data_IF_533396370390
#
_entry.id   IF_533396370390
#
_cell.length_a   1.000
_cell.length_b   1.000
_cell.length_c   1.000
_cell.angle_alpha   90.00
_cell.angle_beta   90.00
_cell.angle_gamma   90.00
#
_symmetry.space_group_name_H-M   'P 1'
#
loop_
_entity.id
_entity.type
_entity.pdbx_description
1 polymer ?
#
# COMPACT_ATOMS: atom_id res chain seq x y z
N UNK A 1 11.74 -7.23 -19.04
CA UNK A 1 12.09 -5.65 -18.47
C UNK A 1 11.21 -5.76 -17.37
N UNK A 2 10.66 -6.80 -17.21
CA UNK A 2 9.46 -7.11 -15.64
C UNK A 2 10.34 -7.43 -14.89
N UNK A 3 11.17 -8.53 -14.15
CA UNK A 3 12.07 -9.00 -12.97
C UNK A 3 12.89 -7.71 -12.51
N UNK A 4 13.19 -6.99 -12.96
CA UNK A 4 14.13 -5.96 -12.46
C UNK A 4 13.21 -4.63 -11.54
N UNK A 5 12.12 -3.99 -12.15
CA UNK A 5 10.96 -3.54 -11.70
C UNK A 5 10.74 -4.05 -10.69
N UNK A 6 10.09 -4.94 -10.31
CA UNK A 6 9.70 -6.00 -9.27
C UNK A 6 10.34 -6.42 -8.28
N UNK A 7 11.80 -6.67 -8.61
CA UNK A 7 12.62 -6.76 -7.41
C UNK A 7 13.14 -5.05 -6.87
N UNK A 8 13.00 -4.13 -7.48
CA UNK A 8 13.45 -2.96 -6.90
C UNK A 8 12.15 -2.37 -5.58
N UNK A 9 11.18 -2.93 -6.14
CA UNK A 9 9.69 -2.28 -5.31
C UNK A 9 9.76 -2.97 -4.08
N UNK A 10 10.07 -4.82 -4.54
CA UNK A 10 9.96 -5.31 -3.48
C UNK A 10 11.02 -5.28 -2.32
N UNK A 11 12.19 -4.59 -2.73
CA UNK A 11 13.20 -3.96 -1.27
C UNK A 11 12.96 -3.07 -0.81
N UNK A 12 12.21 -1.76 -1.91
CA UNK A 12 11.77 -0.63 -1.33
C UNK A 12 11.06 -0.41 -0.06
N UNK A 13 9.88 -1.64 -0.46
CA UNK A 13 8.36 -2.18 0.58
C UNK A 13 8.99 -2.89 1.85
N UNK A 14 10.28 -3.74 1.47
CA UNK A 14 10.84 -4.13 3.13
C UNK A 14 11.62 -3.39 3.52
N UNK A 15 12.66 -2.10 3.68
CA UNK A 15 13.05 -1.31 3.74
C UNK A 15 12.15 -0.37 4.76
N UNK A 16 10.63 0.34 3.87
CA UNK A 16 9.32 1.28 4.33
C UNK A 16 9.23 0.12 5.99
N UNK A 17 8.68 -1.36 5.49
CA UNK A 17 8.74 -2.03 7.30
C UNK A 17 9.79 -1.91 8.34
N UNK A 18 11.07 -1.76 7.68
CA UNK A 18 12.22 -1.73 8.80
C UNK A 18 12.28 -0.65 9.13
N UNK A 19 11.86 0.64 8.67
CA UNK A 19 12.15 2.40 8.92
C UNK A 19 11.00 2.85 9.84
N UNK A 20 9.84 1.87 9.86
CA UNK A 20 8.41 1.88 10.59
C UNK A 20 8.78 1.70 11.93
N UNK A 21 9.41 0.24 12.19
CA UNK A 21 9.89 -0.57 12.89
C UNK A 21 10.72 -0.08 13.79
N UNK A 22 12.12 0.23 13.09
CA UNK A 22 13.03 1.08 14.12
C UNK A 22 12.72 2.53 14.68
N UNK A 23 11.74 2.82 13.85
CA UNK A 23 11.08 4.58 14.18
C UNK A 23 11.06 4.18 16.16
N UNK A 24 9.40 2.86 15.70
CA UNK A 24 8.43 2.64 16.60
C UNK A 24 9.65 2.15 18.17
N UNK A 25 10.81 1.24 17.14
CA UNK A 25 11.67 0.90 18.56
C UNK A 25 12.75 1.54 19.25
N UNK A 26 12.82 3.36 18.25
CA UNK A 26 13.80 4.33 18.72
C UNK A 26 12.49 5.06 19.96
N UNK A 27 11.70 5.28 20.21
CA UNK A 27 10.49 6.19 20.86
C UNK A 27 10.66 5.31 22.19
N UNK A 28 10.10 4.29 21.92
CA UNK A 28 10.03 2.87 22.77
C UNK A 28 11.09 2.93 23.98
N UNK A 29 10.87 3.02 24.98
CA UNK A 29 12.18 2.41 25.91
C UNK A 29 12.12 1.25 26.22
N UNK A 30 10.94 0.27 26.33
CA UNK A 30 11.12 -0.81 26.32
C UNK A 30 10.45 -1.88 25.10
N UNK A 31 11.03 -3.18 24.87
CA UNK A 31 11.32 -4.26 24.19
C UNK A 31 9.31 -4.23 24.13
N UNK A 32 9.06 -4.53 25.19
CA UNK A 32 7.80 -5.29 25.20
C UNK A 32 6.79 -4.13 25.01
N UNK A 33 7.03 -2.79 25.16
CA UNK A 33 5.83 -2.21 24.76
C UNK A 33 6.04 -1.86 23.33
N UNK A 34 6.70 -1.79 22.77
CA UNK A 34 7.37 -1.62 21.30
C UNK A 34 6.89 -2.68 20.26
N UNK A 35 7.04 -3.85 20.46
CA UNK A 35 6.67 -5.07 19.88
C UNK A 35 5.56 -4.80 20.00
N UNK A 36 4.56 -4.60 21.40
CA UNK A 36 3.02 -4.55 21.21
C UNK A 36 2.33 -3.56 19.87
N UNK A 37 3.16 -2.38 20.37
CA UNK A 37 2.74 -1.46 19.24
C UNK A 37 3.16 -1.65 18.00
N UNK A 38 3.94 -2.27 17.88
CA UNK A 38 4.32 -2.91 16.10
C UNK A 38 3.07 -4.24 15.94
N UNK A 39 2.73 -4.50 16.63
CA UNK A 39 1.97 -5.80 15.97
C UNK A 39 0.86 -4.83 16.03
N UNK A 40 0.22 -4.14 16.74
CA UNK A 40 -1.13 -3.51 16.65
C UNK A 40 -0.97 -2.87 15.30
N UNK A 41 0.14 -2.01 15.27
CA UNK A 41 0.62 -1.12 14.01
C UNK A 41 0.10 -2.14 12.44
N UNK A 42 0.76 -3.36 12.54
CA UNK A 42 0.75 -3.83 11.78
C UNK A 42 -0.73 -4.78 11.14
N UNK A 43 -1.42 -4.66 12.53
CA UNK A 43 -2.71 -4.99 12.14
C UNK A 43 -3.96 -3.89 11.87
N UNK A 44 -3.36 -2.72 12.05
CA UNK A 44 -4.42 -1.59 11.78
C UNK A 44 -4.15 -1.67 10.29
N UNK A 45 -2.73 -1.65 10.09
CA UNK A 45 -2.39 -1.37 8.75
C UNK A 45 -3.00 -2.14 7.32
N UNK A 46 -3.03 -3.82 8.20
CA UNK A 46 -3.63 -4.80 7.53
C UNK A 46 -4.98 -4.44 6.86
N UNK A 47 -6.00 -3.44 8.23
CA UNK A 47 -7.15 -3.13 7.64
C UNK A 47 -7.58 -2.44 7.13
N UNK A 48 -6.55 -1.16 7.31
CA UNK A 48 -6.87 -0.03 6.44
C UNK A 48 -6.55 -0.57 5.10
N UNK A 49 -5.16 -1.42 4.43
CA UNK A 49 -4.95 -1.55 3.11
C UNK A 49 -6.65 -2.86 2.87
N UNK A 50 -7.21 -3.49 3.35
CA UNK A 50 -8.36 -3.90 2.90
C UNK A 50 -9.36 -3.35 2.70
N UNK A 51 -9.48 -2.40 3.13
CA UNK A 51 -10.95 -1.08 3.63
C UNK A 51 -10.74 0.23 1.94
N UNK A 52 -8.74 0.64 2.39
CA UNK A 52 -8.74 1.48 1.10
C UNK A 52 -8.62 0.67 -0.72
N UNK A 53 -7.96 -0.71 -0.32
CA UNK A 53 -7.80 -1.56 -1.51
C UNK A 53 -9.44 -2.13 -2.29
N UNK A 54 -10.01 -1.94 -1.55
CA UNK A 54 -11.66 -2.60 -1.65
C UNK A 54 -11.91 -1.49 -2.69
N UNK A 55 -11.66 0.46 -2.12
CA UNK A 55 -12.64 1.43 -3.08
C UNK A 55 -11.39 1.50 -4.36
N UNK A 56 -10.15 1.18 -3.93
CA UNK A 56 -9.19 1.70 -4.93
C UNK A 56 -9.04 1.01 -6.49
N UNK A 57 -9.16 0.02 -6.26
CA UNK A 57 -9.79 -0.97 -7.18
C UNK A 57 -11.26 -1.57 -7.76
N UNK A 58 -11.94 -0.72 -7.25
CA UNK A 58 -13.38 -0.29 -7.79
C UNK A 58 -13.78 0.00 -9.21
N UNK A 59 -14.63 -1.21 -10.05
CA UNK A 59 -14.78 -0.66 -11.47
C UNK A 59 -15.85 -0.18 -11.71
N UNK A 60 -15.68 0.97 -12.91
CA UNK A 60 -16.43 2.23 -12.81
C UNK A 60 -17.98 1.42 -13.14
N UNK A 61 -17.32 0.09 -14.12
CA UNK A 61 -18.56 -0.07 -15.45
C UNK A 61 -18.29 -1.81 -14.74
N UNK A 62 -19.69 -2.35 -14.49
CA UNK A 62 -20.31 -3.82 -15.09
C UNK A 62 -20.05 -4.28 -16.45
N UNK A 63 -18.91 -5.67 -16.50
CA UNK A 63 -18.78 -6.24 -17.13
C UNK A 63 -19.90 -7.28 -17.55
N UNK A 64 -20.80 -7.54 -18.52
CA UNK A 64 -21.38 -8.83 -19.04
C UNK A 64 -20.11 -9.75 -19.51
N UNK A 65 -20.06 -10.80 -19.31
CA UNK A 65 -19.31 -11.48 -20.31
C UNK A 65 -20.14 -12.97 -20.57
N UNK A 66 -19.80 -13.32 -21.86
CA UNK A 66 -20.01 -14.65 -21.94
C UNK A 66 -18.88 -15.57 -22.45
N UNK A 67 -18.59 -16.72 -22.29
CA UNK A 67 -17.64 -17.60 -22.86
C UNK A 67 -18.26 -18.34 -23.58
N UNK A 68 -17.23 -18.24 -24.92
CA UNK A 68 -17.86 -19.37 -25.90
C UNK A 68 -17.22 -21.17 -25.70
N UNK A 69 -17.98 -21.65 -26.80
CA UNK A 69 -17.17 -22.90 -26.91
C UNK A 69 -15.92 -23.25 -27.13
N UNK A 70 -14.90 -22.30 -27.25
CA UNK A 70 -13.80 -22.58 -27.64
C UNK A 70 -13.13 -21.81 -26.33
N UNK A 71 -13.51 -21.12 -25.21
CA UNK A 71 -12.86 -20.92 -24.40
C UNK A 71 -13.00 -19.41 -24.01
N UNK A 72 -12.99 -18.57 -24.88
CA UNK A 72 -13.08 -17.40 -25.02
C UNK A 72 -14.12 -16.50 -24.37
N UNK A 73 -13.43 -15.37 -23.65
CA UNK A 73 -14.54 -14.74 -23.06
C UNK A 73 -14.66 -13.35 -23.99
N UNK A 74 -16.15 -13.02 -23.85
CA UNK A 74 -16.57 -11.61 -24.67
C UNK A 74 -17.50 -10.94 -24.16
N UNK A 75 -17.42 -9.72 -24.44
CA UNK A 75 -18.21 -8.77 -23.33
C UNK A 75 -19.24 -8.50 -24.23
N UNK A 76 -20.42 -8.62 -23.42
CA UNK A 76 -22.02 -8.18 -24.13
C UNK A 76 -22.28 -6.92 -23.94
N UNK A 77 -22.10 -6.60 -22.70
CA UNK A 77 -22.76 -5.01 -22.55
C UNK A 77 -21.70 -4.48 -21.30
N UNK A 78 -21.55 -3.26 -20.98
CA UNK A 78 -21.18 -2.53 -20.10
C UNK A 78 -22.26 -1.87 -19.42
N UNK A 79 -22.11 -1.98 -18.25
CA UNK A 79 -23.71 -1.03 -17.47
C UNK A 79 -22.63 -0.17 -16.52
N UNK A 80 -22.95 1.01 -16.23
CA UNK A 80 -22.39 1.46 -15.14
C UNK A 80 -22.57 1.13 -13.58
N UNK A 81 -21.74 0.70 -12.82
CA UNK A 81 -21.77 0.29 -11.59
C UNK A 81 -22.71 1.16 -10.56
N UNK A 82 -23.81 0.55 -10.20
CA UNK A 82 -24.20 1.67 -9.25
C UNK A 82 -23.85 1.83 -7.64
N UNK A 83 -22.81 1.12 -7.40
CA UNK A 83 -21.57 0.92 -6.27
C UNK A 83 -20.67 1.82 -6.52
N UNK A 84 -20.38 2.30 -7.49
CA UNK A 84 -19.32 2.73 -7.66
C UNK A 84 -18.99 4.17 -6.80
N UNK A 85 -17.89 4.43 -6.54
CA UNK A 85 -17.91 5.40 -5.21
C UNK A 85 -17.43 6.63 -6.14
N UNK A 86 -17.22 6.80 -7.10
CA UNK A 86 -16.58 8.28 -8.00
C UNK A 86 -15.34 7.80 -7.68
N UNK A 87 -14.79 8.75 -9.28
CA UNK A 87 -13.47 8.85 -9.65
C UNK A 87 -12.46 9.55 -8.60
N UNK A 88 -13.08 10.74 -7.85
CA UNK A 88 -12.66 11.19 -6.72
C UNK A 88 -11.85 10.63 -5.45
N UNK A 89 -13.13 9.64 -4.67
CA UNK A 89 -13.09 8.43 -3.96
C UNK A 89 -11.55 7.54 -4.78
N UNK A 90 -11.96 6.76 -5.54
CA UNK A 90 -11.09 5.97 -5.81
C UNK A 90 -9.80 6.52 -6.04
N UNK A 91 -9.35 7.56 -6.54
CA UNK A 91 -8.21 7.93 -6.57
C UNK A 91 -7.74 8.52 -5.18
N UNK A 92 -8.10 8.79 -4.33
CA UNK A 92 -7.76 9.06 -2.86
C UNK A 92 -7.66 7.78 -2.18
N UNK A 93 -8.34 6.90 -2.46
CA UNK A 93 -8.47 5.50 -1.64
C UNK A 93 -7.23 5.23 -2.47
N UNK A 94 -6.55 4.53 -3.71
CA UNK A 94 -5.57 4.60 -4.39
C UNK A 94 -4.06 5.06 -3.87
N UNK A 95 -4.07 6.25 -3.54
CA UNK A 95 -3.05 7.20 -2.69
C UNK A 95 -3.06 6.57 -1.39
N UNK A 96 -4.04 6.54 -0.79
CA UNK A 96 -3.29 6.18 0.74
C UNK A 96 -3.43 4.51 0.75
N UNK A 97 -3.89 3.73 -0.16
CA UNK A 97 -3.66 2.45 -0.46
C UNK A 97 -2.14 2.10 -0.72
N UNK A 98 -1.70 2.94 -1.76
CA UNK A 98 -0.02 2.60 -2.01
C UNK A 98 0.56 3.80 -1.22
N UNK A 99 0.45 4.21 -0.19
CA UNK A 99 1.18 4.83 0.65
C UNK A 99 1.56 3.49 1.97
N UNK A 100 0.44 2.80 1.91
CA UNK A 100 0.59 1.92 2.83
C UNK A 100 1.81 0.20 2.56
N UNK A 101 2.64 0.14 3.36
CA UNK A 101 3.73 -0.68 2.63
C UNK A 101 3.08 -1.90 2.47
N UNK A 102 1.67 -2.56 3.16
CA UNK A 102 0.98 -3.56 2.74
C UNK A 102 0.37 -3.84 1.71
N UNK A 103 -0.34 -2.36 1.31
CA UNK A 103 -1.05 -2.21 0.14
C UNK A 103 0.00 -2.36 -1.55
N UNK A 104 1.19 -1.75 -1.04
CA UNK A 104 2.44 -1.67 -1.93
C UNK A 104 2.60 -3.54 -2.47
N UNK A 105 2.64 -4.16 -1.22
CA UNK A 105 3.05 -5.69 -1.36
C UNK A 105 2.07 -6.43 -2.22
N UNK A 106 0.45 -5.97 -2.23
CA UNK A 106 -0.22 -6.85 -2.97
C UNK A 106 -0.48 -6.41 -3.64
N UNK A 107 0.09 -5.04 -4.19
CA UNK A 107 -0.19 -4.82 -5.87
C UNK A 107 1.09 -5.36 -6.65
N UNK A 108 2.32 -5.69 -5.93
CA UNK A 108 3.54 -6.23 -6.64
C UNK A 108 3.17 -7.43 -7.22
N UNK A 109 1.84 -8.31 -6.31
CA UNK A 109 1.62 -9.84 -6.32
C UNK A 109 0.49 -9.57 -7.61
N UNK A 110 -0.46 -8.53 -7.70
CA UNK A 110 -1.14 -8.38 -8.56
C UNK A 110 -0.85 -7.94 -10.14
N UNK A 111 0.76 -7.20 -10.20
CA UNK A 111 1.58 -7.15 -11.38
C UNK A 111 0.43 -5.93 -12.15
N UNK A 112 0.36 -5.11 -11.36
CA UNK A 112 -0.27 -3.99 -12.32
C UNK A 112 0.85 -3.12 -12.29
N UNK A 113 1.34 -2.72 -13.91
CA UNK A 113 2.36 -2.09 -14.50
C UNK A 113 1.82 -0.48 -14.03
N UNK A 114 0.79 0.25 -13.79
CA UNK A 114 1.15 1.26 -13.49
C UNK A 114 1.10 1.55 -12.16
N UNK A 115 0.48 0.86 -11.29
CA UNK A 115 1.19 1.37 -9.28
C UNK A 115 2.29 1.14 -9.17
N UNK A 116 3.20 -0.08 -10.06
CA UNK A 116 4.57 -0.79 -9.58
C UNK A 116 5.25 0.78 -9.97
N UNK A 117 5.03 1.63 -11.20
CA UNK A 117 5.69 2.49 -11.84
C UNK A 117 6.02 3.94 -10.11
N UNK A 118 4.68 3.66 -9.73
CA UNK A 118 4.50 4.98 -9.01
C UNK A 118 5.19 4.62 -7.28
N UNK A 119 4.50 3.18 -7.25
CA UNK A 119 5.50 2.69 -5.81
C UNK A 119 6.67 3.42 -5.54
N UNK A 120 7.74 3.37 -5.88
CA UNK A 120 9.05 3.66 -5.38
C UNK A 120 9.12 5.08 -4.71
N UNK A 121 8.21 6.08 -5.40
CA UNK A 121 7.98 7.19 -5.07
C UNK A 121 7.24 7.67 -3.40
N UNK A 122 6.07 6.66 -3.11
CA UNK A 122 5.60 6.60 -1.83
C UNK A 122 6.35 5.59 -1.18
N UNK A 123 7.24 4.89 -1.35
CA UNK A 123 7.67 4.44 -0.64
C UNK A 123 9.60 5.07 0.15
N UNK A 124 9.95 5.71 -0.85
CA UNK A 124 11.19 6.34 -0.89
C UNK A 124 10.31 7.62 0.30
N UNK A 125 9.18 8.61 -0.05
CA UNK A 125 8.57 9.81 0.77
C UNK A 125 8.52 9.23 2.14
N UNK A 126 8.12 7.33 2.29
CA UNK A 126 7.43 6.79 4.04
C UNK A 126 8.79 6.83 4.59
N UNK A 127 9.74 6.54 3.67
CA UNK A 127 11.49 6.26 4.33
C UNK A 127 11.71 7.27 4.50
N UNK A 128 12.33 8.77 4.03
CA UNK A 128 12.31 10.02 4.03
C UNK A 128 11.83 10.37 5.17
N UNK A 129 10.35 10.63 5.33
CA UNK A 129 9.75 11.34 6.40
C UNK A 129 9.60 10.41 7.87
N UNK A 130 9.69 9.24 7.84
CA UNK A 130 10.19 8.30 9.43
C UNK A 130 11.22 8.54 9.74
N UNK A 131 12.38 8.79 8.89
CA UNK A 131 14.24 8.67 9.37
C UNK A 131 13.87 11.17 10.05
N UNK A 132 13.48 11.15 9.27
CA UNK A 132 13.81 12.84 9.58
C UNK A 132 12.94 13.07 10.99
N UNK A 133 11.43 12.43 11.03
CA UNK A 133 10.47 12.29 12.43
C UNK A 133 11.59 11.15 13.48
N UNK A 134 12.23 10.33 13.07
CA UNK A 134 13.32 9.45 14.13
C UNK A 134 14.46 10.80 14.58
N UNK A 135 15.14 10.99 13.72
CA UNK A 135 15.99 12.20 13.87
C UNK A 135 15.33 13.32 14.85
N UNK A 136 14.49 13.55 14.35
CA UNK A 136 14.22 15.39 15.25
C UNK A 136 13.36 14.41 16.77
N UNK A 137 12.77 13.00 17.07
CA UNK A 137 12.40 12.90 18.27
C UNK A 137 14.02 12.60 19.16
N UNK A 138 15.10 11.96 18.21
CA UNK A 138 15.92 11.48 19.13
C UNK A 138 16.79 12.53 19.34
N UNK A 139 16.93 13.68 18.75
CA UNK A 139 17.82 14.93 19.12
C UNK A 139 16.98 15.67 20.14
N UNK A 140 16.19 15.94 20.64
CA UNK A 140 14.98 16.07 21.51
C UNK A 140 15.30 14.99 22.79
N UNK A 141 15.44 13.95 22.54
CA UNK A 141 15.45 13.07 24.05
C UNK A 141 16.83 13.13 24.38
N UNK A 142 17.92 13.20 23.79
CA UNK A 142 18.98 13.42 24.09
C UNK A 142 19.43 14.41 25.24
N UNK A 143 18.61 15.85 24.92
CA UNK A 143 18.94 17.36 25.58
C UNK A 143 17.99 16.75 26.79
N UNK A 144 17.50 16.40 27.46
CA UNK A 144 16.96 16.27 28.34
C UNK A 144 17.47 15.22 29.81
#
# INVERSE_FOLDING_TARGET
>A
IKPKHQSTSNTLVIISFCSIFNFIAMICSEITISTTICIILFIAMYVAQGSFGLIANSNKYINHTYTDENGNTHIISQEPDPNYPGDQKVKQAKIIYLSIPQGQAMEIGNNDLESLQQMPIYSISLIVIINILGVYIFSKKELK
#
